data_IF_044410640708
#
_entry.id   IF_044410640708
#
_cell.length_a   1.000
_cell.length_b   1.000
_cell.length_c   1.000
_cell.angle_alpha   90.00
_cell.angle_beta   90.00
_cell.angle_gamma   90.00
#
_symmetry.space_group_name_H-M   'P 1'
#
loop_
_entity.id
_entity.type
_entity.pdbx_description
1 polymer ?
#
# COMPACT_ATOMS: atom_id res chain seq x y z
N UNK A 1 -20.49 -3.99 -6.26
CA UNK A 1 -18.76 -4.00 -6.84
C UNK A 1 -18.27 -3.41 -5.67
N UNK A 2 -18.01 -4.00 -4.74
CA UNK A 2 -17.41 -3.39 -3.20
C UNK A 2 -15.59 -3.42 -3.96
N UNK A 3 -15.25 -2.25 -3.28
CA UNK A 3 -13.73 -2.11 -3.40
C UNK A 3 -13.25 -2.57 -2.16
N UNK A 4 -12.11 -3.33 -1.80
CA UNK A 4 -11.14 -3.83 -0.44
C UNK A 4 -10.32 -2.85 -0.59
N UNK A 5 -9.58 -2.33 0.25
CA UNK A 5 -8.24 -1.64 0.20
C UNK A 5 -7.90 -2.55 1.66
N UNK A 6 -6.15 -2.44 1.49
CA UNK A 6 -5.21 -2.27 2.35
C UNK A 6 -4.21 -0.85 3.00
N UNK A 7 -4.54 -0.59 4.64
CA UNK A 7 -3.88 0.36 4.54
C UNK A 7 -2.59 0.20 5.09
N UNK A 8 -1.43 0.37 5.05
CA UNK A 8 0.25 -0.10 6.00
C UNK A 8 0.92 0.87 6.41
N UNK A 9 1.41 1.42 7.32
CA UNK A 9 2.28 2.14 7.78
C UNK A 9 3.79 2.03 6.84
N UNK A 10 4.21 3.26 6.79
CA UNK A 10 5.40 3.38 6.17
C UNK A 10 6.08 2.54 7.00
N UNK A 11 7.36 1.88 6.58
CA UNK A 11 8.87 1.06 7.22
C UNK A 11 9.63 2.28 7.93
N UNK A 12 9.55 3.53 7.24
CA UNK A 12 10.53 4.63 7.57
C UNK A 12 9.23 5.61 7.96
N UNK A 13 8.97 6.75 9.27
CA UNK A 13 8.52 7.74 9.91
C UNK A 13 8.30 8.89 8.20
N UNK A 14 7.48 9.17 7.78
CA UNK A 14 7.35 10.44 7.20
C UNK A 14 8.01 11.17 7.92
N UNK A 15 8.89 11.96 7.14
CA UNK A 15 9.97 13.38 8.24
C UNK A 15 8.98 14.44 7.94
N UNK A 16 7.73 14.60 8.18
CA UNK A 16 6.92 15.89 8.11
C UNK A 16 5.42 15.29 8.23
N UNK A 17 4.78 15.50 9.22
CA UNK A 17 3.32 15.66 9.74
C UNK A 17 2.16 15.78 8.20
N UNK A 18 2.58 16.67 7.54
CA UNK A 18 2.32 16.74 6.08
C UNK A 18 2.56 16.16 4.91
N UNK A 19 2.96 15.12 5.27
CA UNK A 19 3.44 14.14 4.39
C UNK A 19 2.55 13.73 2.98
N UNK A 20 2.62 13.98 1.71
CA UNK A 20 0.90 13.06 1.08
C UNK A 20 0.94 11.88 1.39
N UNK A 21 -0.21 11.82 1.61
CA UNK A 21 -0.39 10.08 1.42
C UNK A 21 -0.45 9.41 -0.02
N UNK A 22 -0.55 8.66 -0.09
CA UNK A 22 -1.46 7.97 -1.84
C UNK A 22 -1.93 6.72 -1.67
N UNK A 23 -2.82 7.05 -2.93
CA UNK A 23 -3.86 5.62 -3.03
C UNK A 23 -3.14 5.11 -4.49
N UNK A 24 -2.81 3.79 -4.00
CA UNK A 24 -2.78 2.94 -5.74
C UNK A 24 -3.68 1.83 -5.53
N UNK A 25 -4.49 2.10 -7.25
CA UNK A 25 -5.64 1.49 -7.60
C UNK A 25 -5.32 0.55 -8.67
N UNK A 26 -5.43 -0.73 -8.28
CA UNK A 26 -5.33 -1.88 -8.52
C UNK A 26 -3.71 -2.96 -7.97
N UNK A 27 -4.02 -3.93 -7.51
CA UNK A 27 -3.20 -5.02 -6.73
C UNK A 27 -2.58 -5.70 -8.09
N UNK A 28 -2.23 -5.12 -9.33
CA UNK A 28 -1.40 -5.89 -9.97
C UNK A 28 0.52 -5.98 -9.93
N UNK A 29 1.29 -6.35 -10.31
CA UNK A 29 2.54 -6.21 -10.33
C UNK A 29 2.92 -4.84 -10.44
N UNK A 30 2.25 -3.65 -11.30
CA UNK A 30 3.12 -2.41 -11.79
C UNK A 30 2.47 -1.54 -10.35
N UNK A 31 1.15 -1.98 -9.31
CA UNK A 31 0.66 -1.12 -8.37
C UNK A 31 1.39 -2.02 -7.14
N UNK A 32 1.63 -3.14 -6.93
CA UNK A 32 2.57 -3.76 -5.74
C UNK A 32 3.71 -2.96 -5.52
N UNK A 33 4.43 -3.33 -6.99
CA UNK A 33 5.85 -2.10 -6.73
C UNK A 33 5.66 -0.81 -6.92
N UNK A 34 5.21 -0.13 -7.39
CA UNK A 34 4.56 1.64 -6.66
C UNK A 34 4.23 1.78 -5.16
N UNK A 35 3.50 0.91 -5.22
CA UNK A 35 2.99 0.65 -3.27
C UNK A 35 4.23 0.55 -2.46
N UNK A 36 4.94 -0.56 -2.79
CA UNK A 36 6.48 -0.91 -2.17
C UNK A 36 7.30 0.11 -2.10
N UNK A 37 7.13 0.93 -3.33
CA UNK A 37 8.42 2.08 -3.56
C UNK A 37 7.93 2.87 -3.14
N UNK A 38 6.97 3.64 -2.58
CA UNK A 38 6.48 4.67 -2.08
C UNK A 38 6.83 4.38 -0.64
N UNK A 39 6.63 3.15 -0.09
CA UNK A 39 6.39 2.87 1.25
C UNK A 39 7.74 2.77 1.91
N UNK A 40 8.86 2.61 0.96
CA UNK A 40 10.16 2.60 1.30
C UNK A 40 10.93 4.21 0.90
N UNK A 41 9.73 5.24 0.61
CA UNK A 41 10.30 6.50 0.58
C UNK A 41 9.49 6.89 1.95
N UNK A 42 8.67 6.39 3.05
CA UNK A 42 8.15 6.78 3.92
C UNK A 42 6.87 6.93 3.98
N UNK A 43 6.36 7.25 2.85
CA UNK A 43 4.97 7.45 2.29
C UNK A 43 3.86 6.67 2.83
N UNK A 44 2.74 6.98 3.47
CA UNK A 44 2.05 6.18 3.74
C UNK A 44 1.00 5.97 2.30
N UNK A 45 0.87 4.73 2.24
CA UNK A 45 -0.09 3.90 1.14
C UNK A 45 -1.11 3.43 1.55
N UNK A 46 -1.73 3.28 0.39
CA UNK A 46 -3.79 2.31 0.38
C UNK A 46 -3.15 2.02 -0.49
N UNK A 47 -3.33 0.53 -0.67
CA UNK A 47 -3.44 -0.34 -1.92
C UNK A 47 -5.05 -0.80 -1.72
N UNK A 48 -5.55 -0.43 -3.09
CA UNK A 48 -7.00 -1.05 -3.49
C UNK A 48 -7.51 -1.72 -4.38
N UNK A 49 -8.20 -3.20 -4.63
CA UNK A 49 -8.28 -3.99 -5.62
C UNK A 49 -9.72 -4.11 -5.77
N UNK A 50 -9.64 -4.77 -7.27
CA UNK A 50 -11.65 -5.48 -7.09
C UNK A 50 -11.68 -6.21 -6.48
N UNK A 51 -10.60 -7.34 -6.50
CA UNK A 51 -10.65 -8.48 -5.42
C UNK A 51 -9.91 -8.57 -4.00
N UNK A 52 -10.27 -9.10 -3.44
CA UNK A 52 -9.63 -9.62 -2.00
C UNK A 52 -8.63 -10.05 -2.35
N UNK A 53 -8.18 -11.43 -3.34
CA UNK A 53 -7.51 -12.50 -3.35
C UNK A 53 -6.43 -11.90 -3.41
N UNK A 54 -5.94 -10.85 -4.22
CA UNK A 54 -5.06 -10.39 -4.04
C UNK A 54 -4.16 -9.30 -2.84
N UNK A 55 -5.09 -8.60 -2.34
CA UNK A 55 -5.03 -7.60 -1.24
C UNK A 55 -4.81 -9.06 -0.20
N UNK A 56 -4.56 -10.07 0.43
CA UNK A 56 -5.06 -10.97 0.89
C UNK A 56 -3.88 -11.12 1.66
N UNK A 57 -2.65 -11.40 0.77
CA UNK A 57 -1.34 -11.99 0.79
C UNK A 57 -0.76 -10.58 1.95
N UNK A 58 -1.27 -9.16 1.24
CA UNK A 58 -0.36 -8.29 1.61
C UNK A 58 -1.11 -8.33 3.32
N UNK A 59 -2.30 -7.83 3.15
CA UNK A 59 -2.67 -8.06 4.88
C UNK A 59 -2.17 -9.01 5.89
N UNK A 60 -2.17 -10.35 5.07
CA UNK A 60 -1.69 -11.63 5.98
C UNK A 60 -0.06 -11.01 6.24
N UNK A 61 0.53 -10.52 5.76
CA UNK A 61 2.11 -10.04 6.00
C UNK A 61 1.87 -8.85 6.77
N UNK A 62 1.18 -8.38 6.84
CA UNK A 62 1.28 -6.74 7.62
C UNK A 62 1.62 -5.57 6.87
N UNK A 63 1.35 -5.54 5.96
CA UNK A 63 1.79 -4.83 4.60
C UNK A 63 3.13 -5.17 3.57
N UNK A 64 3.23 -4.16 3.13
CA UNK A 64 4.55 -4.36 1.85
C UNK A 64 5.66 -4.34 2.49
N UNK A 65 6.33 -5.09 2.73
CA UNK A 65 7.92 -5.24 3.30
C UNK A 65 8.62 -6.22 2.34
N UNK A 66 10.15 -5.88 2.63
CA UNK A 66 11.11 -6.38 1.73
C UNK A 66 11.89 -7.69 2.92
#
# INVERSE_FOLDING_TARGET
MVMSGVSFQPAVPAESPDAPRFAVLGAGHGGLAMAGHLSLLGFQVSLFNRSDERLEPIRQSGGIAL
#
